data_IF_925970101055
#
_entry.id   IF_925970101055
#
_cell.length_a   1.000
_cell.length_b   1.000
_cell.length_c   1.000
_cell.angle_alpha   90.00
_cell.angle_beta   90.00
_cell.angle_gamma   90.00
#
_symmetry.space_group_name_H-M   'P 1'
#
loop_
_entity.id
_entity.type
_entity.pdbx_description
1 polymer ?
#
# COMPACT_ATOMS: atom_id res chain seq x y z
N UNK A 1 21.77 5.28 -11.41
CA UNK A 1 21.33 4.11 -10.66
C UNK A 1 20.24 3.20 -10.33
N UNK A 2 19.64 2.96 -11.89
CA UNK A 2 18.54 2.37 -12.05
C UNK A 2 19.11 1.13 -12.68
N UNK A 3 20.10 0.67 -13.30
CA UNK A 3 20.32 -0.43 -14.35
C UNK A 3 21.14 -1.37 -13.44
N UNK A 4 21.53 -0.97 -12.25
CA UNK A 4 22.27 -2.06 -11.23
C UNK A 4 21.33 -2.81 -10.68
N UNK A 5 19.96 -2.46 -10.47
CA UNK A 5 19.40 -3.02 -9.67
C UNK A 5 18.31 -4.68 -10.64
N UNK A 6 18.11 -4.57 -11.96
CA UNK A 6 17.50 -5.72 -12.73
C UNK A 6 18.49 -6.34 -12.32
N UNK A 7 19.83 -6.52 -12.30
CA UNK A 7 20.80 -7.66 -12.64
C UNK A 7 20.61 -8.19 -11.12
N UNK A 8 20.11 -7.65 -9.98
CA UNK A 8 20.25 -8.48 -9.15
C UNK A 8 19.05 -9.51 -8.73
N UNK A 9 17.98 -8.76 -9.45
CA UNK A 9 16.75 -9.86 -9.38
C UNK A 9 16.20 -10.98 -10.74
N UNK A 10 17.06 -10.91 -11.15
CA UNK A 10 17.16 -12.03 -12.04
C UNK A 10 18.32 -13.73 -11.95
N UNK A 11 18.95 -13.19 -10.29
CA UNK A 11 20.39 -14.37 -9.83
C UNK A 11 19.05 -15.01 -8.76
N UNK A 12 18.14 -14.86 -8.54
CA UNK A 12 17.09 -15.50 -7.35
C UNK A 12 15.96 -16.43 -8.24
N UNK A 13 16.10 -16.73 -9.13
CA UNK A 13 14.91 -17.78 -9.78
C UNK A 13 15.07 -18.83 -10.36
N UNK A 14 16.87 -19.24 -10.32
CA UNK A 14 17.95 -20.04 -10.86
C UNK A 14 18.41 -20.90 -10.19
N UNK A 15 17.60 -21.64 -9.16
CA UNK A 15 18.30 -22.46 -8.21
C UNK A 15 17.40 -23.46 -6.97
N UNK A 16 16.79 -24.31 -7.18
CA UNK A 16 15.48 -25.41 -6.87
C UNK A 16 15.42 -26.49 -8.25
N UNK A 17 16.38 -27.22 -9.02
CA UNK A 17 16.13 -28.17 -9.19
C UNK A 17 17.82 -29.06 -9.22
N UNK A 18 17.61 -30.14 -8.02
CA UNK A 18 17.87 -31.69 -8.67
C UNK A 18 17.98 -32.26 -7.17
N UNK A 19 18.09 -34.06 -7.53
CA UNK A 19 18.43 -34.77 -6.65
C UNK A 19 17.29 -35.31 -5.84
N UNK A 20 17.09 -36.37 -5.97
CA UNK A 20 17.45 -37.67 -6.60
C UNK A 20 16.45 -38.90 -6.05
N UNK A 21 16.28 -39.99 -6.71
CA UNK A 21 16.91 -41.44 -6.45
C UNK A 21 15.51 -42.57 -7.03
N UNK A 22 16.78 -43.64 -6.95
CA UNK A 22 16.65 -44.65 -8.01
C UNK A 22 16.29 -45.92 -7.37
N UNK A 23 15.61 -47.20 -8.23
CA UNK A 23 15.25 -48.28 -7.94
C UNK A 23 14.23 -49.04 -9.02
N UNK A 24 14.74 -49.56 -10.36
CA UNK A 24 15.28 -50.53 -10.14
C UNK A 24 14.12 -52.01 -10.26
N UNK A 25 13.90 -52.59 -11.72
CA UNK A 25 13.38 -54.19 -11.53
C UNK A 25 14.69 -54.81 -11.17
N UNK A 26 15.24 -55.80 -10.65
CA UNK A 26 14.44 -57.36 -11.45
C UNK A 26 14.25 -58.73 -10.61
N UNK A 27 13.37 -60.04 -11.25
CA UNK A 27 13.96 -61.22 -11.43
C UNK A 27 13.66 -62.02 -10.33
N UNK A 28 12.25 -62.43 -10.56
CA UNK A 28 12.47 -64.57 -10.56
C UNK A 28 13.09 -64.83 -9.66
N UNK A 29 12.52 -66.00 -9.13
CA UNK A 29 12.87 -67.51 -8.27
C UNK A 29 12.24 -68.21 -7.70
N UNK A 30 10.59 -68.70 -7.82
CA UNK A 30 10.79 -70.17 -7.93
C UNK A 30 11.08 -70.74 -6.47
N UNK A 31 9.97 -71.52 -5.74
CA UNK A 31 10.04 -73.01 -5.47
C UNK A 31 8.83 -73.55 -5.31
N UNK A 32 8.25 -74.85 -6.01
CA UNK A 32 6.99 -75.76 -5.29
C UNK A 32 7.01 -76.22 -3.63
N UNK A 33 5.78 -76.96 -3.47
CA UNK A 33 5.48 -77.86 -3.00
C UNK A 33 4.07 -78.33 -3.33
N UNK A 34 4.31 -79.45 -3.05
CA UNK A 34 3.54 -80.71 -3.87
C UNK A 34 2.40 -81.14 -2.74
N UNK A 35 0.77 -82.03 -3.25
CA UNK A 35 0.18 -82.69 -3.28
C UNK A 35 -1.12 -82.74 -3.55
N UNK A 36 -1.99 -83.36 -4.59
CA UNK A 36 -1.84 -84.49 -5.01
C UNK A 36 -3.35 -84.79 -4.62
N UNK A 37 -3.76 -85.61 -5.32
CA UNK A 37 -5.09 -85.56 -6.42
C UNK A 37 -6.40 -85.86 -5.82
N UNK A 38 -7.48 -85.01 -6.73
CA UNK A 38 -8.78 -85.79 -6.86
C UNK A 38 -9.72 -85.52 -8.04
N UNK A 39 -10.14 -86.47 -8.33
CA UNK A 39 -10.07 -86.97 -9.65
C UNK A 39 -11.72 -86.19 -9.68
N UNK A 40 -12.01 -85.64 -10.28
CA UNK A 40 -13.43 -84.81 -11.27
C UNK A 40 -13.16 -84.58 -12.56
N UNK A 41 -14.17 -85.55 -13.18
CA UNK A 41 -14.66 -85.91 -14.67
C UNK A 41 -14.79 -83.95 -14.84
N UNK A 42 -13.89 -83.32 -15.30
CA UNK A 42 -14.66 -82.24 -16.16
C UNK A 42 -14.87 -82.39 -17.65
N UNK A 43 -15.67 -82.31 -17.84
CA UNK A 43 -16.37 -82.57 -19.01
C UNK A 43 -15.62 -81.53 -20.38
N UNK A 44 -14.58 -81.51 -20.98
CA UNK A 44 -14.23 -80.76 -21.80
C UNK A 44 -15.53 -80.13 -22.94
N UNK A 45 -16.57 -79.27 -22.33
CA UNK A 45 -17.04 -78.20 -23.55
C UNK A 45 -16.16 -77.61 -24.23
N UNK A 46 -16.08 -78.23 -25.55
CA UNK A 46 -15.00 -77.42 -26.29
C UNK A 46 -15.34 -75.98 -26.49
N UNK A 47 -14.72 -74.77 -25.94
CA UNK A 47 -15.31 -73.81 -25.76
C UNK A 47 -14.33 -73.04 -27.30
N UNK A 48 -15.55 -73.13 -28.11
CA UNK A 48 -15.63 -72.44 -29.43
C UNK A 48 -15.16 -71.01 -29.31
N UNK A 49 -13.81 -71.03 -29.82
CA UNK A 49 -13.03 -69.63 -29.48
C UNK A 49 -13.75 -68.86 -30.77
N UNK A 50 -14.54 -67.68 -30.13
CA UNK A 50 -15.06 -66.85 -30.82
C UNK A 50 -13.93 -66.16 -31.45
N UNK A 51 -13.50 -66.50 -33.05
CA UNK A 51 -12.76 -65.93 -33.70
C UNK A 51 -12.98 -64.30 -34.29
N UNK A 52 -14.24 -64.00 -34.06
CA UNK A 52 -14.63 -62.42 -34.21
C UNK A 52 -14.05 -61.16 -33.16
N UNK A 53 -13.24 -60.78 -33.63
CA UNK A 53 -12.84 -59.83 -32.75
C UNK A 53 -14.02 -58.53 -32.58
N UNK A 54 -14.28 -57.29 -31.66
CA UNK A 54 -15.12 -56.05 -32.04
C UNK A 54 -13.90 -55.73 -32.19
N UNK A 55 -14.38 -54.63 -33.52
CA UNK A 55 -13.53 -53.28 -33.65
C UNK A 55 -13.69 -52.38 -33.20
N UNK A 56 -15.29 -52.16 -32.19
CA UNK A 56 -15.44 -50.87 -31.65
C UNK A 56 -15.51 -51.01 -29.95
N UNK A 57 -14.55 -50.64 -29.53
CA UNK A 57 -14.13 -50.80 -27.79
C UNK A 57 -15.03 -49.88 -27.29
N UNK A 58 -15.89 -48.84 -27.54
CA UNK A 58 -17.21 -48.32 -26.64
C UNK A 58 -17.91 -49.15 -26.46
N UNK A 59 -18.57 -48.68 -25.14
CA UNK A 59 -19.51 -49.38 -24.49
C UNK A 59 -20.91 -49.86 -25.27
N UNK A 60 -20.93 -48.70 -26.07
CA UNK A 60 -22.04 -48.82 -27.48
C UNK A 60 -21.54 -49.91 -28.52
N UNK A 61 -20.38 -49.77 -28.65
CA UNK A 61 -20.07 -51.07 -29.98
C UNK A 61 -20.15 -52.16 -29.58
N UNK A 62 -19.64 -52.28 -28.18
CA UNK A 62 -19.30 -53.46 -27.54
C UNK A 62 -20.84 -54.30 -26.85
N UNK A 63 -22.25 -53.28 -26.36
CA UNK A 63 -23.79 -53.84 -27.09
C UNK A 63 -24.08 -53.97 -27.93
N UNK A 64 -23.75 -53.21 -29.51
CA UNK A 64 -24.24 -53.64 -30.07
C UNK A 64 -23.44 -54.68 -31.23
N UNK A 65 -22.38 -54.81 -30.94
CA UNK A 65 -21.49 -56.27 -31.31
C UNK A 65 -22.28 -57.88 -30.58
N UNK A 66 -22.78 -57.79 -29.53
CA UNK A 66 -23.59 -58.66 -28.74
C UNK A 66 -24.76 -58.52 -29.33
N UNK A 67 -25.65 -58.01 -29.35
CA UNK A 67 -26.52 -58.26 -30.15
C UNK A 67 -26.70 -58.49 -31.63
N UNK A 68 -25.82 -57.94 -32.00
CA UNK A 68 -25.57 -58.32 -33.66
C UNK A 68 -25.13 -60.17 -33.38
N UNK A 69 -24.46 -60.83 -32.87
CA UNK A 69 -24.18 -61.73 -33.02
C UNK A 69 -24.66 -62.72 -31.53
N UNK A 70 -26.01 -62.49 -31.25
CA UNK A 70 -26.78 -63.50 -30.19
C UNK A 70 -28.40 -63.73 -31.45
N UNK A 71 -28.58 -64.59 -31.50
CA UNK A 71 -29.44 -65.80 -32.03
C UNK A 71 -31.25 -65.19 -31.87
N UNK A 72 -31.71 -64.93 -32.63
CA UNK A 72 -33.06 -64.80 -32.03
C UNK A 72 -33.88 -66.00 -32.70
N UNK A 73 -34.69 -66.05 -31.53
CA UNK A 73 -35.73 -67.36 -30.85
C UNK A 73 -36.80 -66.94 -30.56
N UNK A 74 -38.09 -67.00 -30.93
CA UNK A 74 -39.44 -66.91 -30.20
C UNK A 74 -39.52 -65.74 -29.89
N UNK A 75 -39.29 -64.67 -30.50
CA UNK A 75 -39.20 -63.39 -29.98
C UNK A 75 -38.27 -62.58 -29.26
N UNK A 76 -37.43 -63.51 -28.43
CA UNK A 76 -36.33 -63.34 -27.38
C UNK A 76 -34.95 -63.40 -28.07
N UNK A 77 -34.22 -62.57 -27.83
CA UNK A 77 -32.42 -62.98 -28.08
C UNK A 77 -31.80 -63.62 -27.38
N UNK A 78 -31.13 -64.49 -27.85
CA UNK A 78 -30.29 -65.54 -26.87
C UNK A 78 -28.98 -65.31 -26.75
N UNK A 79 -28.73 -64.65 -25.69
CA UNK A 79 -27.37 -64.10 -25.98
C UNK A 79 -26.15 -64.29 -25.13
N UNK A 80 -24.69 -64.88 -25.72
CA UNK A 80 -23.86 -65.82 -25.11
C UNK A 80 -23.55 -65.48 -23.46
N UNK A 81 -23.86 -66.25 -22.70
CA UNK A 81 -23.43 -65.38 -21.02
C UNK A 81 -21.84 -65.21 -20.76
N UNK A 82 -21.00 -65.41 -21.85
CA UNK A 82 -19.58 -64.65 -21.54
C UNK A 82 -19.32 -63.42 -22.24
N UNK A 83 -20.04 -63.01 -23.12
CA UNK A 83 -20.30 -61.78 -23.98
C UNK A 83 -21.13 -60.89 -23.05
N UNK A 84 -21.75 -61.29 -22.26
CA UNK A 84 -22.87 -60.20 -21.59
C UNK A 84 -22.31 -60.10 -19.92
N UNK A 85 -21.20 -60.58 -19.74
CA UNK A 85 -20.74 -60.84 -18.50
C UNK A 85 -19.40 -59.92 -18.70
N UNK A 86 -18.79 -60.35 -20.07
CA UNK A 86 -17.45 -59.15 -20.21
C UNK A 86 -18.00 -57.53 -20.62
N UNK A 87 -19.36 -57.62 -21.22
CA UNK A 87 -20.06 -55.70 -21.13
C UNK A 87 -20.27 -55.27 -19.94
N UNK A 88 -20.65 -56.41 -18.60
CA UNK A 88 -21.32 -56.10 -17.36
C UNK A 88 -20.17 -55.50 -17.04
N UNK A 89 -18.74 -56.45 -17.11
CA UNK A 89 -17.35 -55.98 -16.66
C UNK A 89 -16.99 -54.57 -16.65
N UNK A 90 -17.30 -54.24 -17.94
CA UNK A 90 -17.47 -53.13 -19.14
C UNK A 90 -17.86 -52.00 -18.53
N UNK A 91 -18.95 -51.89 -18.18
CA UNK A 91 -20.01 -51.36 -17.62
C UNK A 91 -19.50 -50.87 -15.99
N UNK A 92 -19.45 -51.69 -15.32
CA UNK A 92 -18.86 -51.42 -13.91
C UNK A 92 -17.55 -51.00 -14.15
N UNK A 93 -16.51 -51.22 -14.66
CA UNK A 93 -15.26 -50.86 -14.86
C UNK A 93 -15.48 -49.11 -15.38
N UNK A 94 -16.61 -48.24 -16.07
CA UNK A 94 -16.73 -46.90 -16.60
C UNK A 94 -17.33 -46.28 -15.51
N UNK A 95 -18.52 -47.11 -14.75
CA UNK A 95 -18.92 -46.71 -13.50
C UNK A 95 -18.58 -46.27 -12.36
N UNK A 96 -17.18 -47.31 -12.02
CA UNK A 96 -16.21 -47.14 -11.54
C UNK A 96 -15.56 -45.79 -11.24
N UNK A 97 -14.84 -45.66 -13.03
CA UNK A 97 -13.70 -44.81 -13.13
C UNK A 97 -14.75 -43.49 -13.11
N UNK A 98 -16.17 -43.33 -13.51
CA UNK A 98 -16.84 -42.16 -13.43
C UNK A 98 -17.32 -41.64 -11.70
N UNK A 99 -17.42 -42.59 -10.81
CA UNK A 99 -17.59 -42.42 -9.41
C UNK A 99 -16.17 -42.20 -8.89
N UNK A 100 -15.47 -42.21 -9.68
CA UNK A 100 -13.86 -42.25 -8.55
C UNK A 100 -13.44 -40.82 -9.16
N UNK A 101 -13.66 -40.43 -10.68
CA UNK A 101 -13.13 -38.76 -11.02
C UNK A 101 -14.15 -38.20 -10.10
N UNK A 102 -15.72 -37.82 -9.95
CA UNK A 102 -16.55 -37.06 -9.41
C UNK A 102 -16.42 -37.11 -7.92
N UNK A 103 -16.05 -37.91 -7.44
CA UNK A 103 -15.33 -38.24 -5.99
C UNK A 103 -13.84 -37.24 -5.86
N UNK A 104 -13.52 -37.24 -6.80
CA UNK A 104 -12.13 -36.58 -6.95
C UNK A 104 -11.93 -34.98 -7.31
N UNK A 105 -13.37 -35.03 -8.29
CA UNK A 105 -13.37 -33.24 -8.53
C UNK A 105 -14.69 -32.67 -7.81
N UNK A 106 -15.13 -33.36 -6.56
CA UNK A 106 -15.88 -32.38 -5.80
C UNK A 106 -14.38 -32.39 -3.90
N UNK A 107 -13.28 -33.31 -4.19
CA UNK A 107 -12.19 -33.71 -2.91
C UNK A 107 -11.55 -32.06 -3.65
N UNK A 108 -11.59 -31.97 -4.84
CA UNK A 108 -10.65 -30.45 -5.26
C UNK A 108 -11.64 -29.34 -5.31
N UNK A 109 -12.66 -29.35 -5.09
CA UNK A 109 -14.36 -28.08 -5.33
C UNK A 109 -13.89 -27.97 -3.63
N UNK A 110 -13.73 -28.34 -3.03
CA UNK A 110 -13.97 -28.54 -1.33
C UNK A 110 -12.52 -28.00 -1.39
N UNK A 111 -11.41 -28.70 -1.45
CA UNK A 111 -9.83 -27.94 -1.21
C UNK A 111 -9.71 -26.42 -1.90
N UNK A 112 -10.50 -26.07 -3.16
CA UNK A 112 -10.83 -24.78 -3.79
C UNK A 112 -11.62 -23.96 -2.94
N UNK A 113 -12.64 -24.22 -2.44
CA UNK A 113 -13.80 -23.30 -1.30
C UNK A 113 -12.75 -22.43 -0.28
N UNK A 114 -11.72 -23.80 0.32
CA UNK A 114 -11.24 -23.35 1.93
C UNK A 114 -10.07 -22.69 1.15
N UNK A 115 -9.49 -22.97 -0.04
CA UNK A 115 -8.65 -21.89 -0.35
C UNK A 115 -9.22 -20.34 -0.28
N UNK A 116 -10.40 -20.49 -1.18
CA UNK A 116 -10.91 -19.37 -1.37
C UNK A 116 -11.25 -18.11 0.29
N UNK A 117 -11.50 -18.80 0.90
CA UNK A 117 -11.95 -18.82 2.56
C UNK A 117 -10.62 -18.49 2.98
N UNK A 118 -9.47 -19.04 2.87
CA UNK A 118 -8.04 -18.81 3.20
C UNK A 118 -7.77 -17.31 2.80
N UNK A 119 -7.69 -17.37 1.59
CA UNK A 119 -7.36 -16.13 0.81
C UNK A 119 -8.01 -14.88 0.94
N UNK A 120 -9.62 -14.95 1.03
CA UNK A 120 -10.43 -13.87 1.40
C UNK A 120 -10.77 -13.33 2.99
N UNK A 121 -9.70 -14.44 3.77
CA UNK A 121 -9.18 -14.15 5.50
C UNK A 121 -8.58 -13.51 5.37
N UNK A 122 -6.96 -13.98 4.65
CA UNK A 122 -5.63 -13.11 4.12
C UNK A 122 -6.18 -11.84 3.89
N UNK A 123 -6.68 -11.67 2.68
CA UNK A 123 -6.92 -10.14 2.49
C UNK A 123 -7.85 -9.34 3.49
N UNK A 124 -8.58 -9.93 3.44
CA UNK A 124 -9.54 -9.13 5.09
C UNK A 124 -8.51 -8.52 5.77
N UNK A 125 -7.87 -9.75 6.00
CA UNK A 125 -6.25 -9.53 7.68
C UNK A 125 -5.53 -8.24 6.88
N UNK A 126 -5.25 -8.39 5.34
CA UNK A 126 -4.60 -7.20 5.16
C UNK A 126 -5.16 -5.67 4.74
N UNK A 127 -5.99 -5.69 4.29
CA UNK A 127 -6.75 -4.73 4.27
C UNK A 127 -7.11 -4.27 5.82
N UNK A 128 -7.58 -4.36 6.93
CA UNK A 128 -7.71 -4.34 7.96
C UNK A 128 -6.02 -3.43 8.52
N UNK A 129 -5.08 -4.72 8.24
CA UNK A 129 -3.51 -4.16 8.60
C UNK A 129 -3.24 -2.87 7.96
N UNK A 130 -3.92 -2.85 6.79
CA UNK A 130 -3.30 -1.42 5.85
C UNK A 130 -4.11 -0.13 6.08
N UNK A 131 -5.48 -0.56 6.87
CA UNK A 131 -6.15 0.83 7.61
C UNK A 131 -5.34 1.07 8.93
N UNK A 132 -5.00 0.40 10.18
CA UNK A 132 -4.66 0.41 11.06
C UNK A 132 -3.17 1.11 11.27
N UNK A 133 -2.31 0.46 9.66
CA UNK A 133 -1.21 1.06 9.76
C UNK A 133 -1.09 2.35 8.70
N UNK A 134 -2.10 2.64 7.80
CA UNK A 134 -2.32 4.20 7.82
C UNK A 134 -2.92 5.26 8.71
N UNK A 135 -3.91 4.64 9.50
CA UNK A 135 -3.98 5.33 10.57
C UNK A 135 -2.77 5.94 11.71
N UNK A 136 -2.18 4.79 12.10
CA UNK A 136 -0.49 4.82 12.59
C UNK A 136 0.72 5.70 12.54
N UNK A 137 0.49 5.91 10.98
CA UNK A 137 1.64 6.41 9.88
C UNK A 137 0.95 7.86 9.62
N UNK A 138 -0.40 7.89 9.72
CA UNK A 138 -0.88 9.42 10.10
C UNK A 138 -1.01 10.03 11.29
N UNK A 139 -0.68 9.73 12.12
CA UNK A 139 -0.32 9.74 13.53
C UNK A 139 1.39 10.70 13.39
N UNK A 140 1.23 11.71 13.86
CA UNK A 140 1.99 12.32 14.88
C UNK A 140 2.25 12.33 16.10
N UNK A 141 3.01 11.97 17.25
CA UNK A 141 3.18 12.07 18.26
C UNK A 141 4.08 13.18 18.84
N UNK A 142 2.85 14.08 19.25
CA UNK A 142 3.53 15.24 19.75
C UNK A 142 2.93 15.30 21.50
N UNK A 143 4.31 15.85 22.27
CA UNK A 143 3.78 15.76 23.72
C UNK A 143 2.73 14.43 24.51
N UNK A 144 2.72 13.35 23.93
CA UNK A 144 1.74 12.02 24.27
C UNK A 144 0.79 12.23 23.77
N UNK A 145 0.20 12.72 22.76
CA UNK A 145 -1.06 12.91 22.08
C UNK A 145 -0.76 12.76 20.35
N UNK A 146 -1.55 11.74 19.96
CA UNK A 146 -1.75 11.63 18.79
C UNK A 146 -2.23 12.74 18.08
N UNK A 147 -1.69 13.28 17.08
CA UNK A 147 -2.04 14.44 15.44
C UNK A 147 -2.49 13.67 14.45
N UNK A 148 -3.46 13.81 13.35
CA UNK A 148 -3.04 13.19 12.77
C UNK A 148 -1.54 14.25 11.83
N UNK A 149 -1.20 13.84 10.25
CA UNK A 149 -0.45 14.79 9.73
C UNK A 149 -0.93 16.15 9.20
N UNK A 150 -2.29 15.97 9.05
CA UNK A 150 -3.02 16.99 8.54
C UNK A 150 -3.19 18.13 9.62
N UNK A 151 -3.69 17.38 10.73
CA UNK A 151 -4.01 18.35 12.21
C UNK A 151 -2.65 19.28 12.93
N UNK A 152 -1.74 18.12 12.55
CA UNK A 152 -0.41 19.03 13.19
C UNK A 152 0.34 20.09 12.00
N UNK A 153 0.02 19.75 11.06
CA UNK A 153 0.59 20.66 9.57
C UNK A 153 -0.10 22.15 10.10
N UNK A 154 -1.62 22.16 10.27
CA UNK A 154 -2.69 23.29 10.13
C UNK A 154 -1.83 24.33 12.07
N UNK A 155 -1.92 23.51 13.00
CA UNK A 155 -1.63 23.62 14.29
C UNK A 155 -0.32 24.25 14.48
N UNK A 156 1.08 23.92 13.93
CA UNK A 156 2.24 24.34 13.85
C UNK A 156 2.03 25.64 12.61
N UNK A 157 1.82 25.74 11.60
CA UNK A 157 1.13 27.10 10.79
C UNK A 157 0.18 28.21 11.43
N UNK A 158 -0.80 27.23 11.98
CA UNK A 158 -1.16 28.69 13.10
C UNK A 158 -0.22 29.50 14.39
N UNK A 159 0.55 28.43 14.90
CA UNK A 159 1.15 29.01 15.74
C UNK A 159 2.17 30.54 15.09
N UNK A 160 2.65 29.57 14.01
CA UNK A 160 3.65 29.93 13.39
C UNK A 160 2.80 31.78 12.52
N UNK A 161 1.90 31.85 12.30
CA UNK A 161 0.96 33.07 12.01
C UNK A 161 0.80 34.05 12.55
N UNK A 162 0.40 33.07 14.34
CA UNK A 162 0.09 34.54 15.02
C UNK A 162 1.23 34.56 15.59
N UNK A 163 2.19 34.21 15.88
CA UNK A 163 3.76 34.63 16.62
C UNK A 163 4.37 35.58 14.98
N UNK A 164 4.23 35.80 14.00
CA UNK A 164 3.76 36.68 12.54
C UNK A 164 3.19 37.79 12.59
N UNK A 165 2.15 37.70 13.00
CA UNK A 165 0.75 38.70 13.09
C UNK A 165 1.15 39.63 14.81
N UNK A 166 1.96 38.93 15.87
CA UNK A 166 2.40 39.15 16.90
C UNK A 166 3.20 40.05 16.77
N UNK A 167 4.78 40.02 15.87
CA UNK A 167 5.53 40.36 15.59
C UNK A 167 5.49 41.85 14.77
N UNK A 168 4.78 41.89 14.05
CA UNK A 168 4.27 42.71 12.83
C UNK A 168 3.92 43.50 13.74
N UNK A 169 2.79 43.32 14.88
CA UNK A 169 2.19 44.70 15.73
C UNK A 169 3.23 44.98 16.43
N UNK A 170 4.02 44.66 16.94
CA UNK A 170 5.02 45.10 18.00
C UNK A 170 6.24 45.95 17.02
N UNK A 171 6.96 45.30 15.75
CA UNK A 171 7.41 46.54 15.14
C UNK A 171 6.69 47.28 14.46
N UNK A 172 5.51 47.26 13.95
CA UNK A 172 4.57 48.66 13.81
C UNK A 172 4.59 49.54 14.73
N UNK A 173 4.17 49.21 16.03
CA UNK A 173 4.11 49.90 17.33
C UNK A 173 5.50 50.92 17.86
N UNK A 174 6.40 50.13 17.67
CA UNK A 174 7.63 50.44 17.82
C UNK A 174 7.92 51.83 16.69
N UNK A 175 7.90 51.17 15.73
CA UNK A 175 8.06 52.37 14.41
C UNK A 175 7.13 53.68 14.79
N UNK A 176 5.96 53.47 15.01
CA UNK A 176 5.06 54.90 15.12
C UNK A 176 5.59 54.99 16.66
N UNK A 177 6.14 54.77 17.57
CA UNK A 177 6.80 55.47 18.84
C UNK A 177 7.53 56.27 18.56
N UNK A 178 8.92 55.54 17.56
CA UNK A 178 10.20 56.13 17.37
C UNK A 178 9.73 57.61 16.47
N UNK A 179 9.00 57.21 15.64
CA UNK A 179 8.69 58.40 14.61
C UNK A 179 8.14 59.85 15.24
N UNK A 180 7.22 59.28 16.74
CA UNK A 180 6.50 60.55 17.82
C UNK A 180 7.50 61.10 18.38
N UNK A 181 8.23 60.18 18.89
CA UNK A 181 9.39 60.53 19.81
C UNK A 181 10.76 61.70 19.00
N UNK A 182 10.95 61.19 17.42
CA UNK A 182 11.63 62.27 16.90
C UNK A 182 11.00 63.70 16.93
N UNK A 183 9.70 63.77 16.31
CA UNK A 183 9.18 65.11 16.07
C UNK A 183 9.25 65.87 17.78
N UNK A 184 8.60 65.01 18.91
CA UNK A 184 8.68 65.71 19.96
C UNK A 184 10.37 66.42 19.87
N UNK A 185 11.34 65.70 20.11
CA UNK A 185 12.63 65.96 19.77
C UNK A 185 12.69 67.54 19.19
N UNK A 186 12.73 67.18 18.09
CA UNK A 186 12.59 68.20 16.69
C UNK A 186 12.12 69.45 17.38
N UNK A 187 10.88 69.48 17.47
CA UNK A 187 10.11 70.58 17.88
C UNK A 187 10.27 71.27 19.10
N UNK A 188 11.07 70.52 20.27
CA UNK A 188 12.04 71.10 21.84
C UNK A 188 13.19 71.74 21.41
N UNK A 189 14.18 71.46 20.17
CA UNK A 189 15.11 71.93 19.68
C UNK A 189 14.97 73.19 18.77
N UNK A 190 14.02 73.43 18.05
CA UNK A 190 13.48 74.50 17.65
C UNK A 190 13.03 75.36 18.48
N UNK A 191 11.66 75.28 19.34
CA UNK A 191 11.71 75.82 20.72
C UNK A 191 13.47 76.68 21.38
N UNK A 192 13.98 75.44 21.67
CA UNK A 192 15.48 75.91 22.30
C UNK A 192 15.98 77.08 21.43
N UNK A 193 16.51 76.63 20.17
CA UNK A 193 16.81 77.81 19.14
C UNK A 193 16.07 78.58 19.15
N UNK A 194 14.66 78.84 18.88
CA UNK A 194 14.26 80.36 19.17
C UNK A 194 14.13 81.23 20.10
N UNK A 195 14.27 80.42 21.14
CA UNK A 195 14.34 81.29 22.82
C UNK A 195 15.77 81.86 23.19
N UNK A 196 17.25 80.80 22.80
CA UNK A 196 18.28 81.37 22.46
C UNK A 196 18.42 82.58 21.42
N UNK A 197 17.99 82.28 20.28
CA UNK A 197 17.96 83.97 19.30
C UNK A 197 16.90 85.00 19.84
N UNK A 198 16.22 84.36 20.54
CA UNK A 198 15.22 85.60 21.35
C UNK A 198 16.23 86.18 22.50
N UNK A 199 16.86 85.68 23.40
CA UNK A 199 17.45 85.98 24.64
C UNK A 199 19.14 86.82 23.65
N UNK A 200 19.39 86.45 22.64
CA UNK A 200 20.37 87.14 22.31
C UNK A 200 20.21 88.28 21.36
N UNK A 201 18.72 88.88 20.61
CA UNK A 201 18.43 89.53 20.21
C UNK A 201 18.13 90.60 21.62
N UNK A 202 17.78 90.26 22.31
CA UNK A 202 17.42 91.02 23.62
C UNK A 202 18.39 91.51 24.25
N UNK A 203 19.42 91.14 24.13
CA UNK A 203 20.75 91.41 24.56
C UNK A 203 21.51 92.49 23.71
N UNK A 204 21.01 92.01 22.34
CA UNK A 204 21.81 92.98 21.37
C UNK A 204 21.08 94.17 21.48
N UNK A 205 19.58 94.44 21.74
CA UNK A 205 18.71 95.70 21.82
C UNK A 205 19.38 96.22 23.64
N UNK A 206 19.45 95.96 24.13
CA UNK A 206 19.94 96.10 25.55
C UNK A 206 21.10 96.91 25.26
N UNK A 207 21.91 96.05 24.89
CA UNK A 207 23.41 96.76 24.55
C UNK A 207 23.40 98.35 23.73
N UNK A 208 22.34 98.36 22.63
CA UNK A 208 22.41 99.17 21.90
C UNK A 208 21.70 100.10 22.39
N UNK A 209 20.50 100.02 23.24
CA UNK A 209 20.02 101.28 24.28
C UNK A 209 21.19 101.73 25.28
N UNK A 210 21.60 100.81 25.45
CA UNK A 210 23.01 101.70 26.15
C UNK A 210 23.83 102.34 25.95
N UNK A 211 24.87 102.05 24.73
CA UNK A 211 25.79 102.71 23.79
C UNK A 211 24.82 104.20 23.67
N UNK A 212 23.23 104.23 23.36
CA UNK A 212 22.85 105.50 22.66
C UNK A 212 22.49 105.96 23.77
N UNK A 213 22.42 105.51 24.98
CA UNK A 213 22.22 106.45 26.22
C UNK A 213 23.22 106.89 26.72
N UNK A 214 24.86 106.18 26.82
CA UNK A 214 26.08 106.45 27.01
C UNK A 214 26.68 107.90 25.88
N UNK A 215 26.13 107.66 24.68
CA UNK A 215 26.06 109.20 22.97
C UNK A 215 25.28 109.86 23.26
N UNK A 216 24.40 110.15 23.78
CA UNK A 216 23.27 110.98 24.74
C UNK A 216 24.06 111.63 25.92
N UNK A 217 24.58 110.80 26.95
CA UNK A 217 25.37 111.51 28.10
C UNK A 217 26.54 112.47 27.42
N UNK A 218 27.12 111.82 26.58
CA UNK A 218 28.50 112.18 26.21
C UNK A 218 28.45 114.00 25.89
N UNK A 219 27.06 113.50 24.96
CA UNK A 219 26.60 115.02 23.65
C UNK A 219 26.04 115.74 24.66
N UNK A 220 25.22 115.57 26.23
CA UNK A 220 25.09 116.85 26.49
C UNK A 220 26.18 117.00 27.53
N UNK A 221 27.11 116.69 27.96
CA UNK A 221 28.50 116.47 28.50
C UNK A 221 28.87 117.68 27.64
N UNK A 222 29.21 117.17 26.26
CA UNK A 222 29.62 117.76 25.39
C UNK A 222 29.27 119.90 25.14
N UNK A 223 27.62 119.66 25.31
CA UNK A 223 27.00 120.54 25.04
C UNK A 223 27.43 121.51 26.19
N UNK A 224 27.32 120.99 27.81
CA UNK A 224 27.24 121.68 29.16
C UNK A 224 28.88 122.02 28.68
N UNK A 225 30.21 121.85 28.54
CA UNK A 225 31.25 122.49 28.21
C UNK A 225 31.12 123.00 27.50
N UNK A 226 30.63 122.96 26.13
CA UNK A 226 30.87 124.62 25.51
C UNK A 226 29.77 125.88 25.68
N UNK A 227 29.20 125.83 26.49
CA UNK A 227 28.31 126.85 27.44
C UNK A 227 28.58 127.57 28.35
N UNK A 228 30.10 127.58 28.44
CA UNK A 228 31.12 127.88 29.71
C UNK A 228 32.27 128.74 29.23
#
# INVERSE_FOLDING_TARGET
MKQKLHFIIAFLILGFLSFNTSGQTPNRNQTSVKSQPVTAKKVYQKRVLDTVKNTDFSLNGQYRFMLSRSKSSYGAKLINPTRLDALWKSVNDTLRKERAELKTAKAKVIEQEQSIISLKAEVSGKESTLNDTTAKADEINFLGISFTKGTYTMIVWSIIAVLAITLFIVIARSAKNIIEAKHRTQLYDEVSAEYQAYKAKSNEQQRKLARELQDERNIIEEMRTRGK
#
